data_IF_427056986202
#
_entry.id   IF_427056986202
#
_cell.length_a   1.000
_cell.length_b   1.000
_cell.length_c   1.000
_cell.angle_alpha   90.00
_cell.angle_beta   90.00
_cell.angle_gamma   90.00
#
_symmetry.space_group_name_H-M   'P 1'
#
loop_
_entity.id
_entity.type
_entity.pdbx_description
1 polymer ?
#
# COMPACT_ATOMS: atom_id res chain seq x y z
N UNK A 1 11.87 13.75 -12.90
CA UNK A 1 12.10 14.82 -13.90
C UNK A 1 12.33 16.24 -13.14
N UNK A 2 11.16 16.53 -13.12
CA UNK A 2 10.95 17.77 -11.83
C UNK A 2 11.81 17.88 -10.39
N UNK A 3 11.97 16.88 -9.92
CA UNK A 3 13.16 16.94 -8.41
C UNK A 3 14.59 16.70 -9.81
N UNK A 4 15.17 16.79 -10.50
CA UNK A 4 16.36 16.64 -11.17
C UNK A 4 16.54 18.16 -11.95
N UNK A 5 15.27 18.60 -12.23
CA UNK A 5 15.12 20.39 -12.77
C UNK A 5 15.52 21.23 -11.57
N UNK A 6 14.93 20.85 -10.01
CA UNK A 6 15.40 21.35 -8.83
C UNK A 6 16.49 21.12 -8.52
N UNK A 7 17.25 20.08 -8.40
CA UNK A 7 18.67 19.78 -7.95
C UNK A 7 19.40 20.14 -8.40
N UNK A 8 19.45 20.66 -10.34
CA UNK A 8 20.29 21.18 -10.99
C UNK A 8 19.85 22.57 -11.06
N UNK A 9 19.34 23.22 -10.34
CA UNK A 9 19.04 24.61 -11.00
C UNK A 9 20.60 25.77 -11.36
N UNK A 10 21.60 25.58 -10.55
CA UNK A 10 23.01 25.99 -10.91
C UNK A 10 23.20 25.55 -11.96
N UNK A 11 23.50 24.49 -12.76
CA UNK A 11 24.23 23.91 -13.74
C UNK A 11 22.88 24.10 -14.83
N UNK A 12 21.90 24.45 -14.50
CA UNK A 12 20.81 24.83 -16.01
C UNK A 12 20.33 26.02 -16.17
N UNK A 13 21.13 27.11 -15.21
CA UNK A 13 20.72 28.31 -15.22
C UNK A 13 22.10 28.88 -16.12
N UNK A 14 23.51 28.04 -15.49
CA UNK A 14 24.59 28.48 -16.59
C UNK A 14 24.49 28.15 -17.84
N UNK A 15 23.94 26.58 -18.72
CA UNK A 15 23.54 26.55 -19.80
C UNK A 15 22.89 27.13 -20.71
N UNK A 16 21.63 27.73 -20.03
CA UNK A 16 21.10 28.86 -20.29
C UNK A 16 21.28 29.96 -20.78
N UNK A 17 22.40 30.30 -19.93
CA UNK A 17 23.63 31.62 -20.21
C UNK A 17 24.23 31.30 -21.49
N UNK A 18 24.65 30.33 -21.42
CA UNK A 18 25.68 30.29 -22.28
C UNK A 18 24.57 30.19 -24.06
N UNK A 19 23.57 29.69 -24.02
CA UNK A 19 22.81 29.53 -25.09
C UNK A 19 21.89 30.74 -25.06
N UNK A 20 22.13 31.74 -24.50
CA UNK A 20 21.46 32.81 -24.56
C UNK A 20 19.85 33.28 -24.84
N UNK A 21 19.44 31.91 -23.58
CA UNK A 21 17.57 31.44 -23.19
C UNK A 21 17.41 31.56 -21.99
N UNK A 22 18.38 32.71 -21.52
CA UNK A 22 18.09 33.19 -19.63
C UNK A 22 16.10 33.60 -19.04
N UNK A 23 15.89 33.76 -20.59
CA UNK A 23 14.18 34.28 -20.44
C UNK A 23 14.16 32.84 -20.09
N UNK A 24 14.27 31.68 -20.30
CA UNK A 24 13.44 30.51 -20.52
C UNK A 24 13.51 30.27 -18.55
N UNK A 25 14.78 30.65 -18.19
CA UNK A 25 14.97 30.16 -16.43
C UNK A 25 13.56 30.28 -15.59
N UNK A 26 13.07 29.29 -15.04
CA UNK A 26 11.73 29.59 -13.89
C UNK A 26 11.97 30.80 -12.91
N UNK A 27 10.94 31.67 -12.67
CA UNK A 27 10.89 31.90 -11.42
C UNK A 27 10.56 31.43 -10.06
N UNK A 28 11.68 32.57 -9.37
CA UNK A 28 11.36 31.79 -7.90
C UNK A 28 9.96 31.05 -7.64
N UNK A 29 9.30 31.79 -7.54
CA UNK A 29 7.26 31.22 -7.31
C UNK A 29 7.24 29.92 -8.18
N UNK A 30 7.81 29.66 -9.20
CA UNK A 30 7.63 28.30 -9.76
C UNK A 30 8.29 27.28 -9.53
N UNK A 31 9.49 28.07 -8.53
CA UNK A 31 10.27 26.44 -8.18
C UNK A 31 9.75 26.42 -7.47
N UNK A 32 9.34 27.50 -6.38
CA UNK A 32 8.32 26.79 -5.55
C UNK A 32 6.97 26.16 -5.20
N UNK A 33 6.53 26.13 -6.40
CA UNK A 33 5.51 25.62 -6.82
C UNK A 33 5.78 23.76 -7.05
N UNK A 34 7.01 23.74 -7.87
CA UNK A 34 7.77 22.58 -7.98
C UNK A 34 8.06 21.69 -6.98
N UNK A 35 8.52 22.30 -5.65
CA UNK A 35 9.01 21.74 -4.65
C UNK A 35 7.78 21.29 -4.17
N UNK A 36 6.94 22.14 -3.86
CA UNK A 36 5.28 21.71 -3.21
C UNK A 36 4.77 20.40 -3.93
N UNK A 37 4.61 20.54 -5.43
CA UNK A 37 4.69 19.40 -6.37
C UNK A 37 5.41 18.22 -6.10
N UNK A 38 6.57 18.04 -5.73
CA UNK A 38 7.45 17.19 -5.19
C UNK A 38 7.35 16.88 -3.62
N UNK A 39 6.95 17.58 -2.94
CA UNK A 39 6.83 16.86 -1.54
C UNK A 39 5.28 16.38 -1.54
N UNK A 40 4.22 16.60 -2.11
CA UNK A 40 3.04 15.61 -2.45
C UNK A 40 3.36 14.44 -3.15
N UNK A 41 4.37 14.36 -3.95
CA UNK A 41 4.70 13.58 -4.80
C UNK A 41 5.67 11.95 -4.18
N UNK A 42 6.44 13.09 -3.61
CA UNK A 42 7.18 11.91 -2.74
C UNK A 42 7.03 10.74 -1.79
N UNK A 43 5.67 10.23 -1.13
CA UNK A 43 4.72 9.61 -0.77
C UNK A 43 4.69 8.38 -1.57
N UNK A 44 4.08 8.80 -2.68
CA UNK A 44 4.05 8.06 -3.92
C UNK A 44 5.35 7.21 -4.36
N UNK A 45 6.15 8.09 -4.64
CA UNK A 45 7.54 7.58 -4.57
C UNK A 45 8.15 6.56 -4.20
N UNK A 46 8.25 6.95 -2.89
CA UNK A 46 8.77 5.79 -1.73
C UNK A 46 7.62 4.45 -1.73
N UNK A 47 6.58 4.38 -2.16
CA UNK A 47 5.23 3.23 -1.68
C UNK A 47 5.57 2.62 -3.07
N UNK A 48 5.77 3.50 -4.11
CA UNK A 48 6.09 2.53 -6.06
C UNK A 48 7.76 1.66 -5.72
N UNK A 49 8.55 2.37 -5.28
CA UNK A 49 9.89 1.92 -4.90
C UNK A 49 9.73 0.77 -4.00
N UNK A 50 9.03 0.52 -3.00
CA UNK A 50 8.93 -0.30 -1.88
C UNK A 50 7.99 -1.30 -2.88
N UNK A 51 7.22 -1.25 -3.87
CA UNK A 51 6.84 -2.43 -4.31
C UNK A 51 7.49 -3.05 -5.64
N UNK A 52 8.00 -2.27 -6.05
CA UNK A 52 8.86 -2.37 -7.31
C UNK A 52 10.28 -3.35 -6.89
N UNK A 53 10.68 -3.13 -5.74
CA UNK A 53 12.06 -3.93 -5.14
C UNK A 53 11.15 -5.45 -4.39
N UNK A 54 10.27 -5.69 -4.71
CA UNK A 54 9.32 -6.70 -3.59
C UNK A 54 9.17 -7.66 -5.53
N UNK A 55 9.99 -8.76 -5.33
CA UNK A 55 9.72 -9.90 -6.41
C UNK A 55 8.36 -10.22 -6.75
N UNK A 56 7.85 -10.70 -5.69
CA UNK A 56 6.33 -10.74 -5.74
C UNK A 56 5.82 -9.72 -4.54
N UNK A 57 4.82 -9.12 -4.85
CA UNK A 57 3.65 -8.06 -3.87
C UNK A 57 2.77 -9.18 -3.50
N UNK A 58 2.96 -8.83 -2.00
CA UNK A 58 2.09 -9.73 -1.49
C UNK A 58 0.32 -8.70 -1.22
N UNK A 59 -0.25 -9.21 -1.70
CA UNK A 59 -2.12 -8.92 -1.37
C UNK A 59 -2.56 -7.99 -0.34
N UNK A 60 -1.98 -9.04 0.84
CA UNK A 60 -2.38 -7.88 2.42
C UNK A 60 -1.71 -6.98 2.51
N UNK A 61 -0.83 -6.75 1.87
CA UNK A 61 0.12 -5.57 2.54
C UNK A 61 -0.58 -4.13 1.82
N UNK A 62 -1.28 -4.57 0.59
CA UNK A 62 -1.89 -3.74 -0.26
C UNK A 62 -2.90 -2.74 0.66
N UNK A 63 -3.75 -3.25 1.53
CA UNK A 63 -4.95 -2.94 1.86
C UNK A 63 -4.22 -1.97 3.40
N UNK A 64 -3.34 -2.19 3.80
CA UNK A 64 -2.44 -1.33 5.13
C UNK A 64 -1.86 -0.09 4.25
N UNK A 65 -1.23 -0.65 3.41
CA UNK A 65 -0.27 0.55 2.28
C UNK A 65 -1.68 1.72 1.76
N UNK A 66 -2.38 1.06 1.21
CA UNK A 66 -3.74 2.37 0.51
C UNK A 66 -4.33 3.08 2.18
N UNK A 67 -4.91 2.12 2.95
CA UNK A 67 -4.99 3.31 4.07
C UNK A 67 -4.48 4.20 4.61
N UNK A 68 -2.89 3.90 4.99
CA UNK A 68 -1.70 4.60 4.81
C UNK A 68 -1.63 5.76 4.03
N UNK A 69 -1.74 6.02 2.91
CA UNK A 69 -1.41 6.68 2.26
C UNK A 69 -2.86 7.69 1.87
N UNK A 70 -4.02 7.04 2.00
CA UNK A 70 -5.51 8.05 1.91
C UNK A 70 -6.11 8.66 3.50
N UNK A 71 -5.26 8.12 4.03
CA UNK A 71 -5.38 8.33 6.00
C UNK A 71 -4.16 9.34 6.48
N UNK A 72 -3.19 9.27 5.70
CA UNK A 72 -1.61 9.72 6.43
C UNK A 72 -1.12 10.60 5.62
N UNK A 73 -0.89 10.67 4.23
CA UNK A 73 -0.18 11.20 3.07
C UNK A 73 -0.98 12.03 2.54
N UNK A 74 -2.04 11.68 1.90
CA UNK A 74 -3.38 12.57 1.48
C UNK A 74 -4.82 13.39 1.56
N UNK A 75 -4.05 13.54 2.73
CA UNK A 75 -5.00 14.45 4.00
C UNK A 75 -4.79 15.62 3.22
N UNK A 76 -5.53 16.32 3.32
CA UNK A 76 -5.58 17.94 3.54
C UNK A 76 -5.07 18.55 4.81
N UNK A 77 -4.17 19.21 5.24
CA UNK A 77 -3.88 19.85 6.31
C UNK A 77 -3.61 21.43 6.14
N UNK A 78 -4.37 22.20 7.42
CA UNK A 78 -4.36 23.11 7.23
C UNK A 78 -3.35 24.31 6.82
N UNK A 79 -2.23 23.55 7.03
CA UNK A 79 -1.02 24.55 6.69
C UNK A 79 -0.29 24.29 5.10
N UNK A 80 -0.96 23.31 4.66
CA UNK A 80 -0.97 23.15 3.27
C UNK A 80 -1.07 24.17 2.07
N UNK A 81 -0.35 24.74 1.16
CA UNK A 81 -0.41 25.67 -0.12
C UNK A 81 -2.00 25.02 -0.43
N UNK A 82 -2.48 26.24 -1.35
CA UNK A 82 -3.74 25.98 -2.15
C UNK A 82 -3.60 24.85 -2.93
N UNK A 83 -2.37 24.49 -3.55
CA UNK A 83 -2.11 23.66 -4.84
C UNK A 83 -1.97 21.95 -4.21
N UNK A 84 -1.46 21.99 -2.90
CA UNK A 84 -0.81 20.76 -2.63
C UNK A 84 -2.67 20.68 -1.72
N UNK A 85 -3.61 20.74 -1.26
CA UNK A 85 -4.57 21.04 -0.73
C UNK A 85 -5.36 20.12 -2.47
N UNK A 86 -5.60 20.78 -3.69
CA UNK A 86 -6.24 20.40 -4.62
C UNK A 86 -5.26 19.06 -5.62
N UNK A 87 -4.27 19.25 -5.33
CA UNK A 87 -3.42 17.75 -5.40
C UNK A 87 -3.93 16.40 -5.00
N UNK A 88 -4.10 16.70 -3.47
CA UNK A 88 -4.07 15.60 -2.40
C UNK A 88 -5.58 15.31 -2.62
N UNK A 89 -6.10 15.85 -2.71
CA UNK A 89 -8.01 15.98 -3.01
C UNK A 89 -8.13 14.52 -4.10
N UNK A 90 -8.01 15.65 -5.02
CA UNK A 90 -7.88 15.16 -6.79
C UNK A 90 -7.19 13.61 -6.89
N UNK A 91 -5.99 13.60 -6.26
CA UNK A 91 -5.44 11.87 -5.97
C UNK A 91 -6.58 11.17 -4.89
N UNK A 92 -6.68 11.92 -3.82
CA UNK A 92 -7.59 11.12 -2.99
C UNK A 92 -8.98 10.51 -4.05
N UNK A 93 -9.40 10.92 -4.21
CA UNK A 93 -10.53 11.13 -5.27
C UNK A 93 -10.66 9.75 -6.25
N UNK A 94 -9.53 9.90 -6.92
CA UNK A 94 -8.84 8.93 -8.34
C UNK A 94 -8.59 7.67 -7.27
N UNK A 95 -7.93 7.80 -6.44
CA UNK A 95 -7.93 6.14 -5.29
C UNK A 95 -8.88 6.08 -5.08
N UNK A 96 -10.29 6.59 -4.59
CA UNK A 96 -11.59 6.24 -3.94
C UNK A 96 -12.11 5.62 -5.31
N UNK A 97 -11.80 6.22 -6.43
CA UNK A 97 -13.03 5.70 -7.42
C UNK A 97 -12.34 4.47 -8.42
N UNK A 98 -11.04 4.23 -8.33
CA UNK A 98 -10.55 2.68 -8.48
C UNK A 98 -10.72 1.56 -7.83
N UNK A 99 -10.22 2.09 -6.47
CA UNK A 99 -10.68 0.81 -5.14
C UNK A 99 -11.62 1.23 -4.68
N UNK A 100 -12.49 0.21 -5.33
CA UNK A 100 -14.32 0.21 -5.21
C UNK A 100 -14.85 -0.73 -4.01
N UNK A 101 -15.68 -0.26 -3.48
CA UNK A 101 -15.91 -1.13 -1.20
C UNK A 101 -15.90 -3.00 -2.00
N UNK A 102 -16.10 -3.15 -3.13
CA UNK A 102 -15.47 -4.75 -3.07
C UNK A 102 -14.23 -5.20 -2.94
N UNK A 103 -13.45 -4.68 -4.46
CA UNK A 103 -11.77 -4.75 -3.95
C UNK A 103 -11.59 -4.57 -2.39
N UNK A 104 -11.56 -2.98 -1.83
CA UNK A 104 -11.19 -3.38 -0.78
C UNK A 104 -11.35 -4.19 0.59
N UNK A 105 -13.12 -4.80 0.68
CA UNK A 105 -13.43 -6.14 1.02
C UNK A 105 -12.35 -7.46 0.90
N UNK A 106 -12.19 -7.45 -0.56
CA UNK A 106 -11.41 -8.30 -0.91
C UNK A 106 -9.83 -8.19 -0.12
N UNK A 107 -9.18 -6.91 -0.30
CA UNK A 107 -8.23 -6.42 0.47
C UNK A 107 -7.85 -6.72 1.69
N UNK A 108 -9.08 -6.58 2.49
CA UNK A 108 -9.55 -6.88 3.74
C UNK A 108 -9.45 -7.45 3.88
N UNK A 109 -9.97 -8.50 3.74
CA UNK A 109 -10.19 -10.18 3.78
C UNK A 109 -8.57 -10.82 3.36
N UNK A 110 -8.24 -10.64 2.29
CA UNK A 110 -6.37 -10.91 2.76
C UNK A 110 -5.63 -10.61 3.39
N UNK A 111 -5.61 -9.27 4.11
CA UNK A 111 -5.03 -8.42 5.29
C UNK A 111 -5.44 -8.97 6.31
N UNK A 112 -6.80 -9.44 6.44
CA UNK A 112 -6.91 -10.18 7.72
C UNK A 112 -6.25 -11.60 7.84
N UNK A 113 -6.50 -12.70 6.95
CA UNK A 113 -6.08 -13.29 6.86
C UNK A 113 -4.28 -13.64 7.41
N UNK A 114 -3.73 -12.59 7.16
CA UNK A 114 -2.18 -12.79 7.19
C UNK A 114 -1.49 -12.42 8.32
N UNK A 115 -1.28 -13.43 8.75
CA UNK A 115 -0.82 -13.66 10.31
C UNK A 115 0.37 -12.30 10.69
N UNK A 116 0.92 -11.76 9.72
CA UNK A 116 2.18 -10.63 9.67
C UNK A 116 0.98 -9.35 10.33
N UNK A 117 -0.17 -8.88 10.00
CA UNK A 117 -0.91 -7.78 10.26
C UNK A 117 -1.77 -7.75 11.57
N UNK A 118 -1.90 -8.68 12.32
CA UNK A 118 -2.06 -9.11 14.00
C UNK A 118 -3.18 -7.83 14.44
N UNK A 119 -2.30 -6.86 14.60
CA UNK A 119 -3.02 -5.53 14.88
C UNK A 119 -3.86 -4.67 14.06
N UNK A 120 -4.17 -5.22 12.86
CA UNK A 120 -5.13 -4.42 11.72
C UNK A 120 -5.58 -3.34 11.74
N UNK A 121 -4.22 -2.19 12.18
CA UNK A 121 -4.52 -0.52 12.45
C UNK A 121 -4.99 0.03 11.24
N UNK A 122 -5.51 -0.35 10.42
CA UNK A 122 -5.97 -0.18 9.05
C UNK A 122 -7.73 -0.43 9.14
N UNK A 123 -8.06 -0.96 9.96
CA UNK A 123 -9.63 -1.03 10.04
C UNK A 123 -9.80 -0.92 11.66
N UNK A 124 -11.22 -0.33 11.60
CA UNK A 124 -11.95 -0.15 12.69
C UNK A 124 -12.31 -1.18 13.81
N UNK A 125 -12.64 -1.53 14.78
CA UNK A 125 -12.79 -2.24 15.75
C UNK A 125 -14.20 -3.21 15.01
N UNK A 126 -15.02 -2.05 14.37
CA UNK A 126 -16.41 -2.68 13.93
C UNK A 126 -16.13 -3.72 12.67
N UNK A 127 -15.28 -2.66 11.89
CA UNK A 127 -15.16 -3.83 10.27
C UNK A 127 -14.01 -5.32 10.63
N UNK A 128 -13.18 -5.13 11.51
CA UNK A 128 -13.12 -5.97 12.12
C UNK A 128 -13.82 -7.55 12.42
N UNK A 129 -14.51 -6.56 13.41
CA UNK A 129 -15.77 -8.20 13.80
C UNK A 129 -16.58 -8.59 12.89
N UNK A 130 -17.44 -7.63 11.69
CA UNK A 130 -17.90 -7.84 10.77
C UNK A 130 -17.09 -8.61 9.36
N UNK A 131 -16.04 -8.35 9.26
CA UNK A 131 -15.10 -9.34 8.42
C UNK A 131 -14.74 -10.63 9.25
N UNK A 132 -14.50 -10.98 10.72
CA UNK A 132 -14.39 -11.85 11.01
C UNK A 132 -15.99 -12.95 11.04
N UNK A 133 -16.56 -12.27 11.16
CA UNK A 133 -18.01 -13.00 10.55
C UNK A 133 -18.36 -13.49 9.48
N UNK A 134 -18.19 -12.85 7.98
CA UNK A 134 -17.99 -12.82 7.15
C UNK A 134 -17.27 -14.08 6.50
N UNK A 135 -15.97 -14.46 7.16
CA UNK A 135 -14.90 -15.23 6.82
C UNK A 135 -15.50 -16.14 7.52
N UNK A 136 -15.91 -16.28 9.05
CA UNK A 136 -16.10 -17.19 9.32
C UNK A 136 -17.21 -18.25 8.63
N UNK A 137 -18.60 -17.71 8.34
CA UNK A 137 -19.47 -18.22 7.40
C UNK A 137 -18.96 -18.44 5.90
N UNK A 138 -17.91 -17.92 5.40
CA UNK A 138 -17.18 -18.47 4.18
C UNK A 138 -16.47 -19.53 4.46
N UNK A 139 -15.80 -19.80 5.39
CA UNK A 139 -14.93 -20.85 5.69
C UNK A 139 -16.26 -21.82 6.47
N UNK A 140 -17.14 -21.67 6.48
CA UNK A 140 -18.39 -23.08 7.27
C UNK A 140 -18.83 -23.28 5.70
N UNK A 141 -19.45 -22.61 4.80
CA UNK A 141 -19.74 -22.83 3.66
C UNK A 141 -18.88 -23.93 2.68
N UNK A 142 -18.00 -23.12 3.03
CA UNK A 142 -16.26 -24.30 2.08
C UNK A 142 -16.62 -25.74 2.28
N UNK A 143 -16.31 -25.81 4.07
CA UNK A 143 -16.23 -26.89 4.75
C UNK A 143 -17.67 -27.92 4.24
N UNK A 144 -19.00 -27.14 4.46
CA UNK A 144 -20.43 -27.61 3.80
C UNK A 144 -20.47 -28.65 2.44
N UNK A 145 -19.57 -27.40 1.30
CA UNK A 145 -19.44 -27.81 0.01
C UNK A 145 -18.14 -28.80 0.05
N UNK A 146 -17.58 -28.56 0.75
CA UNK A 146 -16.54 -30.13 0.55
C UNK A 146 -16.55 -31.22 0.82
N UNK A 147 -17.70 -31.65 2.18
CA UNK A 147 -18.60 -32.77 2.60
C UNK A 147 -19.46 -33.33 1.50
N UNK A 148 -20.10 -31.97 0.83
CA UNK A 148 -21.00 -32.75 -0.60
C UNK A 148 -20.03 -33.55 -1.20
N UNK A 149 -18.98 -33.17 -1.61
CA UNK A 149 -18.20 -33.53 -2.79
C UNK A 149 -17.15 -34.75 -3.04
N UNK A 150 -17.07 -35.07 -1.26
CA UNK A 150 -16.60 -36.69 -0.45
C UNK A 150 -17.24 -37.36 -0.63
N UNK A 151 -18.52 -37.60 -0.94
CA UNK A 151 -19.65 -38.27 -0.46
C UNK A 151 -19.51 -39.53 -2.13
N UNK A 152 -19.10 -38.64 -3.30
CA UNK A 152 -19.06 -39.90 -4.52
C UNK A 152 -17.65 -40.57 -4.74
N UNK A 153 -16.89 -40.89 -3.56
CA UNK A 153 -15.83 -41.94 -3.66
C UNK A 153 -15.70 -42.39 -2.45
N UNK A 154 -16.38 -43.60 -2.76
CA UNK A 154 -16.27 -45.71 -2.50
C UNK A 154 -15.41 -46.14 -2.47
N UNK A 155 -14.84 -46.79 -2.14
CA UNK A 155 -13.91 -47.80 -2.02
C UNK A 155 -12.40 -47.68 -2.26
N UNK A 156 -10.95 -47.69 -1.70
CA UNK A 156 -10.93 -48.98 -0.94
C UNK A 156 -9.34 -48.61 -0.15
N UNK A 157 -9.47 -49.04 1.36
CA UNK A 157 -8.63 -49.28 2.36
C UNK A 157 -7.09 -49.85 1.96
N UNK A 158 -6.61 -49.17 1.63
CA UNK A 158 -4.75 -49.78 2.47
C UNK A 158 -4.03 -49.10 2.85
N UNK A 159 -3.41 -49.22 4.06
CA UNK A 159 -2.41 -48.62 5.02
C UNK A 159 -1.33 -48.33 4.07
N UNK A 160 -0.39 -46.71 4.89
CA UNK A 160 0.61 -47.25 5.18
C UNK A 160 1.30 -45.38 5.93
N UNK A 161 2.37 -44.88 7.17
CA UNK A 161 3.12 -44.16 7.16
C UNK A 161 2.70 -42.90 7.22
N UNK A 162 2.84 -42.33 8.21
CA UNK A 162 2.97 -41.05 9.01
C UNK A 162 4.53 -40.92 8.87
N UNK A 163 4.96 -39.36 8.49
CA UNK A 163 6.36 -38.95 8.72
C UNK A 163 5.46 -37.37 9.08
N UNK A 164 6.62 -36.37 9.82
CA UNK A 164 6.13 -34.95 10.05
C UNK A 164 7.28 -34.01 9.01
N UNK A 165 6.43 -32.94 9.29
CA UNK A 165 7.18 -31.66 8.39
C UNK A 165 8.76 -31.06 9.06
N UNK A 166 9.90 -31.32 8.32
CA UNK A 166 10.74 -30.42 8.72
C UNK A 166 10.76 -29.03 8.55
N UNK A 167 10.95 -28.37 9.37
CA UNK A 167 11.17 -26.76 9.08
C UNK A 167 12.31 -26.34 8.21
N UNK A 168 12.27 -25.33 7.73
CA UNK A 168 13.59 -24.32 7.68
C UNK A 168 12.86 -22.95 7.18
N UNK A 169 13.34 -22.19 8.41
CA UNK A 169 13.46 -21.04 8.74
C UNK A 169 14.21 -20.11 7.68
N UNK A 170 13.63 -19.36 6.97
CA UNK A 170 14.53 -18.33 6.05
C UNK A 170 14.55 -17.31 6.65
N UNK A 171 15.45 -16.54 7.03
CA UNK A 171 15.70 -15.07 7.33
C UNK A 171 16.50 -14.35 6.41
N UNK A 172 14.97 -13.82 5.95
CA UNK A 172 15.01 -12.21 5.18
C UNK A 172 14.87 -10.70 5.82
N UNK A 173 16.00 -10.29 5.79
CA UNK A 173 15.79 -9.08 5.87
C UNK A 173 14.73 -8.35 5.67
N UNK A 174 13.50 -7.78 6.38
CA UNK A 174 12.49 -6.96 7.04
C UNK A 174 12.32 -5.64 6.42
N UNK A 175 12.84 -5.20 5.94
CA UNK A 175 12.61 -3.43 5.74
C UNK A 175 11.19 -3.14 5.50
N UNK A 176 10.36 -3.67 4.84
CA UNK A 176 8.89 -3.64 5.29
C UNK A 176 8.06 -3.68 6.43
N UNK A 177 8.95 -3.76 7.18
CA UNK A 177 8.35 -4.34 9.23
C UNK A 177 8.87 -2.85 9.43
N UNK A 178 9.60 -2.79 9.11
CA UNK A 178 10.14 -1.29 10.05
C UNK A 178 9.12 -0.19 9.15
N UNK A 179 8.87 0.16 8.10
CA UNK A 179 7.52 0.91 7.81
C UNK A 179 6.02 0.41 8.54
N UNK A 180 5.79 -0.62 8.32
CA UNK A 180 4.71 -1.18 9.06
C UNK A 180 5.04 -1.13 11.05
N UNK A 181 6.21 -1.08 11.77
CA UNK A 181 6.88 -1.04 12.97
C UNK A 181 6.16 0.62 13.52
N UNK A 182 6.68 1.57 12.87
CA UNK A 182 6.06 2.57 12.82
C UNK A 182 4.54 3.08 13.05
N UNK A 183 3.86 2.27 12.37
CA UNK A 183 2.30 1.99 12.55
C UNK A 183 2.12 1.23 14.09
N UNK A 184 2.60 0.68 14.34
CA UNK A 184 2.50 -0.12 15.57
C UNK A 184 2.94 0.94 16.98
N UNK A 185 3.50 1.95 16.74
CA UNK A 185 4.17 2.81 17.74
C UNK A 185 2.98 4.31 17.82
N UNK A 186 2.51 4.40 16.99
CA UNK A 186 1.54 5.53 16.96
C UNK A 186 0.39 5.47 17.56
N UNK A 187 0.45 5.28 18.60
CA UNK A 187 -0.70 5.27 19.29
C UNK A 187 -1.59 7.22 19.40
N UNK A 188 -2.56 7.60 18.91
CA UNK A 188 -3.35 8.35 19.00
C UNK A 188 -5.40 7.97 19.49
#
# INVERSE_FOLDING_TARGET
>A
MIARVVEQQQPLFAALLDVKWADLFPSDDEFITMDVYLDVTKPLVTIKEAISAQKWVTISKLRPLLHKLLKSHLIKISSDTSLAKKMKSEMNNNFRSQYTDNLLLLLSKAAFLDPRLKNHPFLSPIEVNELHDLISQEAGQIAESNHSAVDEIDIDTDSAAVMPPSTKKAKGKWELFELLSDVMHTRI
#
